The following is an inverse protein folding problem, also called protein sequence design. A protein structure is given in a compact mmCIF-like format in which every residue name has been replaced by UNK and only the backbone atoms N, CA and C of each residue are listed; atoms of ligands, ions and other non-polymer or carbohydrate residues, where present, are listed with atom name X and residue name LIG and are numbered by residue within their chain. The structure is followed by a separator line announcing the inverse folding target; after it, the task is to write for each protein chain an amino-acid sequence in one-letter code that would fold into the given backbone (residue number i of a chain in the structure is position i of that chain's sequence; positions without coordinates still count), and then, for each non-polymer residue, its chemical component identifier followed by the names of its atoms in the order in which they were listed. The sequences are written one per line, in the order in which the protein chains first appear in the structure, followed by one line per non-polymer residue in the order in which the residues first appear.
data_IF_323417293769
#
_entry.id   IF_323417293769
#
_cell.length_a   1.000
_cell.length_b   1.000
_cell.length_c   1.000
_cell.angle_alpha   90.00
_cell.angle_beta   90.00
_cell.angle_gamma   90.00
#
_symmetry.space_group_name_H-M   'P 1'
#
loop_
_entity.id
_entity.type
_entity.pdbx_description
1 polymer ?
#
# COMPACT_ATOMS: atom_id res chain seq x y z
N UNK A 1 -6.31 -2.67 -14.55
CA UNK A 1 -4.73 -2.34 -15.26
C UNK A 1 -5.62 -1.11 -16.44
N UNK A 2 -6.72 -1.29 -17.47
CA UNK A 2 -6.94 -0.15 -18.06
C UNK A 2 -7.53 1.11 -17.42
N UNK A 3 -8.01 0.90 -16.09
CA UNK A 3 -8.14 2.48 -15.56
C UNK A 3 -7.17 3.26 -15.46
N UNK A 4 -5.57 2.78 -14.57
CA UNK A 4 -4.37 3.44 -14.57
C UNK A 4 -4.11 3.76 -15.77
N UNK A 5 -3.87 2.87 -16.50
CA UNK A 5 -3.53 3.97 -17.88
C UNK A 5 -4.72 4.81 -18.19
N UNK A 6 -6.16 4.73 -18.52
CA UNK A 6 -7.11 5.25 -19.00
C UNK A 6 -6.37 7.19 -17.94
N UNK A 7 -6.44 6.88 -16.99
CA UNK A 7 -5.92 7.95 -15.84
C UNK A 7 -4.70 8.66 -15.93
N UNK A 8 -3.70 7.60 -16.67
CA UNK A 8 -2.57 8.54 -16.79
C UNK A 8 -2.14 9.11 -18.20
N UNK A 9 -3.05 8.87 -19.34
CA UNK A 9 -3.36 9.03 -20.48
C UNK A 9 -3.88 10.16 -20.51
N UNK A 10 -4.61 11.09 -19.77
CA UNK A 10 -5.59 11.99 -18.96
C UNK A 10 -4.39 12.95 -18.44
N UNK A 11 -3.77 12.30 -17.72
CA UNK A 11 -2.88 13.73 -17.10
C UNK A 11 -2.13 13.12 -15.91
N UNK A 12 -1.13 13.24 -15.19
CA UNK A 12 -0.50 12.57 -14.13
C UNK A 12 -1.41 13.18 -12.59
N UNK A 13 -2.49 13.91 -12.56
CA UNK A 13 -3.09 14.07 -11.35
C UNK A 13 -3.94 13.43 -11.53
N UNK A 14 -4.89 13.27 -12.99
CA UNK A 14 -6.10 12.14 -12.87
C UNK A 14 -5.10 10.52 -12.13
N UNK A 15 -4.11 9.93 -12.67
CA UNK A 15 -3.53 9.12 -12.67
C UNK A 15 -3.38 9.00 -10.70
N UNK A 16 -2.73 9.82 -9.81
CA UNK A 16 -2.73 10.01 -8.37
C UNK A 16 -3.88 9.81 -7.88
N UNK A 17 -4.82 10.38 -8.39
CA UNK A 17 -6.56 10.21 -7.89
C UNK A 17 -6.59 9.39 -8.25
N UNK A 18 -6.63 8.60 -8.87
CA UNK A 18 -7.11 7.16 -9.25
C UNK A 18 -6.50 6.18 -8.47
N UNK A 19 -5.00 6.38 -8.31
CA UNK A 19 -3.95 5.94 -7.53
C UNK A 19 -4.59 5.84 -6.12
N UNK A 20 -4.52 6.92 -5.39
CA UNK A 20 -5.08 6.88 -4.04
C UNK A 20 -6.62 6.93 -3.80
N UNK A 21 -7.44 6.43 -4.70
CA UNK A 21 -8.51 6.06 -4.13
C UNK A 21 -8.53 4.72 -4.14
N UNK A 22 -7.85 4.08 -5.58
CA UNK A 22 -7.81 2.65 -5.44
C UNK A 22 -6.93 2.07 -4.27
N UNK A 23 -6.02 2.88 -3.78
CA UNK A 23 -5.56 2.39 -2.53
C UNK A 23 -5.92 2.66 -1.14
N UNK A 24 -7.13 3.32 -0.97
CA UNK A 24 -7.85 3.38 0.07
C UNK A 24 -8.59 2.42 -0.14
N UNK A 25 -9.35 2.27 -1.64
CA UNK A 25 -9.92 0.57 -1.48
C UNK A 25 -9.61 0.10 -0.97
N UNK A 26 -8.42 -0.41 -1.35
CA UNK A 26 -7.25 -1.70 -0.89
C UNK A 26 -6.53 -1.56 0.80
N UNK A 27 -6.93 -0.42 1.22
CA UNK A 27 -6.72 -0.45 2.45
C UNK A 27 -7.83 -0.08 3.53
N UNK A 28 -9.08 0.26 3.18
CA UNK A 28 -10.13 0.32 3.66
C UNK A 28 -10.93 -0.93 4.63
N UNK A 29 -11.32 -0.89 5.95
CA UNK A 29 -11.37 -1.80 6.42
C UNK A 29 -10.95 -2.06 7.79
N UNK A 30 -12.29 -3.31 8.58
CA UNK A 30 -11.64 -3.40 9.96
C UNK A 30 -10.17 -3.83 9.92
N UNK A 31 -9.52 -3.46 10.89
CA UNK A 31 -7.96 -4.07 11.05
C UNK A 31 -7.88 -4.70 12.46
N UNK A 32 -8.12 -6.02 12.90
CA UNK A 32 -7.74 -6.84 14.24
C UNK A 32 -6.45 -7.32 13.97
N UNK A 33 -5.43 -7.13 15.17
CA UNK A 33 -4.13 -7.66 15.28
C UNK A 33 -3.90 -7.69 16.43
N UNK A 34 -2.42 -8.18 16.74
CA UNK A 34 -2.42 -8.45 17.99
C UNK A 34 -1.32 -6.83 17.99
N UNK A 35 -1.22 -6.39 19.87
CA UNK A 35 -0.91 -4.90 19.93
C UNK A 35 1.05 -5.58 19.80
N UNK A 36 1.32 -4.38 19.31
CA UNK A 36 2.91 -4.90 18.94
C UNK A 36 3.47 -5.60 17.80
N UNK A 37 2.59 -5.74 17.28
CA UNK A 37 2.40 -7.01 15.70
C UNK A 37 2.35 -5.88 14.95
N UNK A 38 2.92 -6.07 13.35
CA UNK A 38 2.12 -5.48 11.97
C UNK A 38 0.82 -5.80 12.01
N UNK A 39 -0.17 -5.13 11.34
CA UNK A 39 -1.21 -5.66 11.33
C UNK A 39 -1.16 -6.53 10.41
N UNK A 40 -1.77 -7.96 9.98
CA UNK A 40 -1.95 -8.95 9.15
C UNK A 40 -2.24 -8.41 7.91
N UNK A 41 -3.50 -7.54 7.43
CA UNK A 41 -3.11 -6.91 6.69
C UNK A 41 -2.69 -6.24 5.94
N UNK A 42 -2.00 -5.25 6.50
CA UNK A 42 -0.91 -4.82 5.77
C UNK A 42 0.62 -5.70 5.34
N UNK A 43 0.68 -6.76 6.26
CA UNK A 43 1.87 -7.74 5.53
C UNK A 43 1.16 -8.50 4.48
N UNK A 44 -0.23 -8.51 4.12
CA UNK A 44 -1.05 -9.23 2.99
C UNK A 44 -0.62 -8.39 2.11
N UNK A 45 -1.02 -7.09 2.02
CA UNK A 45 -1.13 -5.62 1.00
C UNK A 45 0.69 -5.69 0.67
N UNK A 46 1.71 -5.63 1.51
CA UNK A 46 2.88 -6.08 1.24
C UNK A 46 3.11 -6.77 0.01
N UNK A 47 2.99 -7.66 0.77
CA UNK A 47 3.48 -9.34 -0.07
C UNK A 47 2.47 -9.56 -1.63
N UNK A 48 1.60 -9.35 -1.69
CA UNK A 48 0.20 -9.40 -2.98
C UNK A 48 0.63 -8.08 -3.58
N UNK A 49 1.26 -6.80 -3.11
CA UNK A 49 1.91 -5.69 -4.18
C UNK A 49 2.92 -6.21 -4.71
N UNK A 50 4.08 -6.75 -4.29
CA UNK A 50 5.65 -7.31 -4.10
C UNK A 50 5.26 -8.47 -5.42
N UNK A 51 4.20 -9.33 -5.65
CA UNK A 51 4.17 -10.28 -6.22
C UNK A 51 3.57 -9.14 -7.75
N UNK A 52 2.50 -8.57 -7.74
CA UNK A 52 2.08 -7.84 -8.58
C UNK A 52 2.90 -6.93 -9.37
N UNK A 53 4.19 -6.22 -8.41
CA UNK A 53 4.92 -5.55 -9.55
C UNK A 53 6.00 -6.46 -9.82
N UNK A 54 6.26 -7.63 -9.72
CA UNK A 54 6.75 -8.58 -10.63
C UNK A 54 6.15 -9.18 -11.52
N UNK A 55 5.27 -9.38 -11.54
CA UNK A 55 3.98 -9.92 -12.48
C UNK A 55 3.22 -8.72 -13.75
N UNK A 56 3.89 -7.61 -13.41
CA UNK A 56 3.59 -5.94 -13.99
C UNK A 56 4.45 -5.62 -14.58
N UNK A 57 5.69 -6.20 -14.43
CA UNK A 57 7.22 -5.29 -14.88
C UNK A 57 7.40 -4.89 -16.29
N UNK A 58 6.79 -5.89 -16.80
CA UNK A 58 6.24 -5.05 -18.71
C UNK A 58 5.57 -3.94 -18.62
N UNK A 59 4.90 -3.87 -17.37
CA UNK A 59 3.76 -2.32 -17.70
C UNK A 59 4.17 -1.54 -16.46
N UNK A 60 4.93 -0.30 -16.95
CA UNK A 60 5.64 0.59 -16.20
C UNK A 60 4.41 1.42 -15.15
N UNK A 61 3.18 1.55 -15.76
CA UNK A 61 2.00 2.16 -15.05
C UNK A 61 1.42 1.43 -14.44
N UNK A 62 0.95 0.10 -14.88
CA UNK A 62 0.63 -0.79 -13.52
C UNK A 62 1.71 -1.00 -12.51
N UNK A 63 2.64 -1.45 -12.65
CA UNK A 63 3.84 -1.90 -11.46
C UNK A 63 3.69 -0.38 -11.01
N UNK A 64 3.79 0.63 -11.07
CA UNK A 64 4.37 1.66 -10.12
C UNK A 64 3.09 2.46 -9.54
N UNK A 65 2.21 1.68 -9.78
CA UNK A 65 0.67 1.59 -9.01
C UNK A 65 1.31 0.78 -7.76
N UNK A 66 1.64 -0.76 -7.58
CA UNK A 66 1.75 -1.65 -6.72
C UNK A 66 3.10 -1.49 -6.70
N UNK A 67 4.08 -0.49 -6.88
CA UNK A 67 5.24 -0.63 -5.97
C UNK A 67 4.72 0.70 -5.10
N UNK A 68 4.14 1.53 -5.21
CA UNK A 68 3.51 2.64 -4.23
C UNK A 68 2.72 2.08 -2.97
N UNK A 69 1.72 1.29 -3.49
CA UNK A 69 0.85 0.51 -2.71
C UNK A 69 1.93 -0.53 -1.42
N UNK A 70 2.84 -1.18 -2.39
CA UNK A 70 3.65 -1.87 -1.45
C UNK A 70 4.60 -1.10 -0.18
N UNK A 71 5.18 -0.06 -1.05
CA UNK A 71 5.86 1.24 0.37
C UNK A 71 4.65 1.66 1.00
N UNK A 72 3.37 2.01 1.27
CA UNK A 72 2.58 2.58 2.16
C UNK A 72 2.67 1.17 3.04
N UNK A 73 2.74 -0.09 2.61
CA UNK A 73 2.32 -0.54 3.58
C UNK A 73 3.26 -1.16 4.60
N UNK A 74 4.58 -1.02 3.50
CA UNK A 74 5.61 -1.14 4.53
C UNK A 74 6.58 0.19 5.83
N UNK A 75 5.32 1.25 5.27
CA UNK A 75 5.37 2.43 5.81
C UNK A 75 4.88 2.02 7.32
N UNK A 76 3.02 1.48 7.23
CA UNK A 76 2.38 1.31 8.26
C UNK A 76 2.79 0.20 8.91
N UNK A 77 3.51 -0.82 8.77
CA UNK A 77 4.08 -2.11 9.34
C UNK A 77 4.92 -1.00 10.49
N UNK A 78 6.37 -0.06 9.63
CA UNK A 78 7.18 0.64 10.80
C UNK A 78 6.59 1.35 11.57
N UNK A 79 5.19 1.91 11.30
CA UNK A 79 4.34 2.87 11.88
C UNK A 79 3.77 2.08 13.60
N UNK A 80 3.05 1.48 13.16
CA UNK A 80 2.70 -0.12 13.91
C UNK A 80 4.40 -0.41 14.88
N UNK A 81 4.73 -0.62 14.74
CA UNK A 81 5.79 -1.15 15.70
C UNK A 81 6.56 -0.06 16.61
N UNK A 82 6.97 1.28 15.55
CA UNK A 82 7.00 2.56 16.49
C UNK A 82 6.19 3.12 17.56
N UNK A 83 5.08 3.05 17.04
CA UNK A 83 3.64 3.44 18.21
C UNK A 83 3.83 2.69 18.87
N UNK A 84 4.16 1.16 18.84
CA UNK A 84 4.53 0.39 19.97
C UNK A 84 5.59 0.36 20.94
N UNK A 85 6.52 0.66 20.67
CA UNK A 85 7.90 0.27 21.46
C UNK A 85 7.64 1.62 22.20
N UNK A 86 7.44 2.85 21.65
CA UNK A 86 6.78 4.78 22.19
C UNK A 86 5.90 4.32 23.41
N UNK A 87 5.03 4.04 23.23
CA UNK A 87 3.91 3.49 23.79
C UNK A 87 4.21 2.37 25.23
N UNK A 88 5.24 1.92 25.07
CA UNK A 88 5.61 1.14 26.45
C UNK A 88 6.98 1.06 26.93
N UNK A 89 7.99 2.06 26.22
CA UNK A 89 9.16 2.03 27.01
C UNK A 89 9.26 3.36 27.75
N UNK A 90 7.91 3.84 27.63
CA UNK A 90 6.93 5.52 28.42
C UNK A 90 6.83 5.34 30.21
N UNK A 91 6.98 3.80 30.04
CA UNK A 91 7.24 3.47 31.89
C UNK A 91 8.17 2.89 32.56
#
# INVERSE_FOLDING_TARGET
AGALHKAHAASDDCYQTMRAFLDSSATSGSKSGTPGQPMPRDIEIRDRAAEMVQRFAADPIVSRFYDALRREAEAEIQRHRHEFEEQFDAD
#
